data_IF_886171970009
#
_entry.id   IF_886171970009
#
_cell.length_a   1.000
_cell.length_b   1.000
_cell.length_c   1.000
_cell.angle_alpha   90.00
_cell.angle_beta   90.00
_cell.angle_gamma   90.00
#
_symmetry.space_group_name_H-M   'P 1'
#
loop_
_entity.id
_entity.type
_entity.pdbx_description
1 polymer ?
#
# COMPACT_ATOMS: atom_id res chain seq x y z
N UNK A 1 -27.65 5.01 4.53
CA UNK A 1 -26.46 3.94 3.55
C UNK A 1 -24.99 4.29 3.45
N UNK A 2 -24.46 3.48 4.18
CA UNK A 2 -22.66 3.81 4.48
C UNK A 2 -22.22 4.01 3.05
N UNK A 3 -20.95 4.87 2.88
CA UNK A 3 -20.59 4.98 2.03
C UNK A 3 -19.93 3.77 1.44
N UNK A 4 -19.49 2.83 1.94
CA UNK A 4 -19.13 1.34 1.79
C UNK A 4 -20.02 0.68 1.28
N UNK A 5 -21.14 0.97 1.15
CA UNK A 5 -22.36 0.19 0.69
C UNK A 5 -22.51 0.58 -1.27
N UNK A 6 -22.31 1.71 -1.21
CA UNK A 6 -22.87 2.20 -2.19
C UNK A 6 -20.97 2.34 -3.45
N UNK A 7 -19.88 1.30 -3.23
CA UNK A 7 -19.13 0.72 -4.07
C UNK A 7 -17.77 2.21 -3.95
N UNK A 8 -18.20 3.07 -3.38
CA UNK A 8 -17.61 4.27 -3.50
C UNK A 8 -15.95 4.25 -3.11
N UNK A 9 -15.93 3.41 -1.84
CA UNK A 9 -14.79 3.49 -1.27
C UNK A 9 -13.88 1.72 -1.22
N UNK A 10 -13.05 2.24 -1.61
CA UNK A 10 -12.10 0.03 -1.79
C UNK A 10 -12.42 -0.49 -0.32
N UNK A 11 -12.74 -1.35 -0.47
CA UNK A 11 -12.50 -2.57 0.75
C UNK A 11 -10.83 -2.41 1.65
N UNK A 12 -11.27 -3.01 2.36
CA UNK A 12 -9.81 -2.79 3.50
C UNK A 12 -9.04 -4.06 2.64
N UNK A 13 -9.22 -4.99 1.91
CA UNK A 13 -8.51 -5.83 1.53
C UNK A 13 -8.12 -5.55 0.06
N UNK A 14 -8.87 -4.72 -0.70
CA UNK A 14 -8.43 -3.75 -2.08
C UNK A 14 -7.33 -3.38 -1.64
N UNK A 15 -7.38 -2.49 -0.70
CA UNK A 15 -6.69 -1.16 -0.41
C UNK A 15 -4.78 -2.22 0.17
N UNK A 16 -5.14 -3.25 0.95
CA UNK A 16 -3.81 -3.52 1.14
C UNK A 16 -3.44 -4.50 -0.20
N UNK A 17 -3.99 -5.20 -1.25
CA UNK A 17 -3.61 -5.70 -2.97
C UNK A 17 -3.21 -4.48 -3.39
N UNK A 18 -3.39 -3.21 -3.15
CA UNK A 18 -3.07 -1.89 -4.25
C UNK A 18 -1.62 -1.59 -3.34
N UNK A 19 -1.73 -1.86 -2.29
CA UNK A 19 -0.72 -1.29 -1.68
C UNK A 19 0.71 -1.73 -1.51
N UNK A 20 0.57 -3.50 -1.45
CA UNK A 20 1.29 -4.48 -2.34
C UNK A 20 1.93 -4.18 -3.61
N UNK A 21 0.66 -4.27 -4.61
CA UNK A 21 1.48 -3.80 -5.77
C UNK A 21 1.75 -2.96 -5.84
N UNK A 22 1.77 -1.62 -5.33
CA UNK A 22 2.58 -0.52 -5.40
C UNK A 22 4.21 -0.98 -4.41
N UNK A 23 4.27 -1.47 -3.63
CA UNK A 23 5.97 -1.81 -3.28
C UNK A 23 6.57 -2.40 -4.06
N UNK A 24 5.41 -3.25 -4.51
CA UNK A 24 6.27 -4.66 -4.98
C UNK A 24 6.95 -3.20 -6.73
N UNK A 25 5.81 -2.69 -7.27
CA UNK A 25 6.23 -2.38 -8.43
C UNK A 25 7.46 -0.99 -8.31
N UNK A 26 7.49 -0.59 -6.98
CA UNK A 26 8.70 0.34 -6.40
C UNK A 26 9.98 -0.39 -6.75
N UNK A 27 9.82 -1.55 -6.06
CA UNK A 27 11.13 -2.33 -5.45
C UNK A 27 11.79 -2.51 -6.71
N UNK A 28 11.20 -2.98 -7.78
CA UNK A 28 11.45 -3.40 -9.24
C UNK A 28 11.76 -2.20 -10.28
N UNK A 29 11.42 -0.94 -9.87
CA UNK A 29 11.75 0.33 -10.44
C UNK A 29 13.37 0.83 -9.72
N UNK A 30 13.25 0.79 -8.60
CA UNK A 30 14.98 1.02 -7.70
C UNK A 30 15.90 0.62 -8.71
N UNK A 31 16.16 -0.33 -9.24
CA UNK A 31 17.60 -0.48 -9.57
C UNK A 31 17.52 0.46 -11.32
N UNK A 32 16.35 0.47 -11.86
CA UNK A 32 16.44 1.10 -13.38
C UNK A 32 16.91 2.60 -13.26
N UNK A 33 16.51 3.17 -12.03
CA UNK A 33 16.48 4.47 -11.87
C UNK A 33 18.31 4.93 -11.50
N UNK A 34 18.64 6.08 -12.20
CA UNK A 34 19.93 6.89 -12.58
C UNK A 34 19.86 7.58 -11.66
N UNK A 35 19.69 8.59 -11.23
CA UNK A 35 19.75 9.15 -10.36
C UNK A 35 19.27 8.79 -9.01
N UNK A 36 20.46 8.91 -8.37
CA UNK A 36 20.82 9.43 -6.31
C UNK A 36 19.35 9.41 -5.95
N UNK A 37 19.17 11.07 -6.30
CA UNK A 37 17.81 11.14 -5.66
C UNK A 37 16.27 10.80 -5.68
N UNK A 38 16.36 9.98 -6.88
CA UNK A 38 14.89 9.76 -7.16
C UNK A 38 15.35 7.92 -6.78
N UNK A 39 16.26 7.61 -6.23
CA UNK A 39 16.21 6.34 -5.69
C UNK A 39 16.53 6.16 -4.18
N UNK A 40 16.85 7.47 -3.55
CA UNK A 40 16.40 7.95 -2.17
C UNK A 40 14.92 7.84 -2.01
N UNK A 41 14.43 8.83 -2.64
CA UNK A 41 13.00 9.13 -2.62
C UNK A 41 12.18 7.64 -3.00
N UNK A 42 12.51 7.31 -4.08
CA UNK A 42 11.60 5.79 -4.21
C UNK A 42 11.43 5.08 -3.37
N UNK A 43 13.07 4.20 -2.09
CA UNK A 43 13.19 3.81 -1.02
C UNK A 43 12.57 4.16 -0.07
N UNK A 44 12.36 5.59 0.19
CA UNK A 44 11.33 5.95 1.02
C UNK A 44 9.89 5.75 1.02
N UNK A 45 9.46 5.85 -0.53
CA UNK A 45 7.67 5.82 -0.96
C UNK A 45 7.90 4.23 -0.50
N UNK A 46 8.78 2.54 -0.68
CA UNK A 46 8.54 1.49 -0.48
C UNK A 46 8.43 1.31 0.88
N UNK A 47 9.32 1.87 2.41
CA UNK A 47 9.25 1.83 3.72
C UNK A 47 7.98 2.24 3.88
N UNK A 48 7.23 3.29 3.08
CA UNK A 48 6.10 3.93 3.56
C UNK A 48 4.69 3.15 2.86
N UNK A 49 4.36 2.52 2.48
CA UNK A 49 3.55 1.38 1.71
C UNK A 49 4.03 0.32 2.27
N UNK A 50 5.12 -0.28 2.47
CA UNK A 50 5.24 -1.30 3.38
C UNK A 50 4.80 -1.15 5.00
N UNK A 51 4.61 0.23 5.71
CA UNK A 51 4.42 0.18 6.25
C UNK A 51 2.58 0.43 6.52
N UNK A 52 1.73 0.71 5.16
CA UNK A 52 0.83 1.00 5.33
C UNK A 52 -0.09 -0.72 5.36
N UNK A 53 0.97 -0.87 4.30
CA UNK A 53 0.42 -2.93 4.13
C UNK A 53 0.31 -3.97 5.40
N UNK A 54 1.17 -3.20 6.06
CA UNK A 54 1.22 -3.66 7.74
C UNK A 54 0.26 -3.32 8.61
N UNK A 55 -0.46 -1.72 8.74
CA UNK A 55 -1.78 -1.36 9.02
C UNK A 55 -2.89 -1.63 8.85
N UNK A 56 -3.26 -1.65 7.40
CA UNK A 56 -4.11 -2.29 6.55
C UNK A 56 -4.62 -3.60 6.95
N UNK A 57 -3.42 -4.86 7.38
CA UNK A 57 -3.40 -6.35 7.42
C UNK A 57 -3.32 -6.49 9.12
N UNK A 58 -3.38 -5.30 9.61
CA UNK A 58 -3.46 -5.14 11.24
C UNK A 58 -5.21 -4.48 11.19
N UNK A 59 -5.75 -3.60 10.16
CA UNK A 59 -7.11 -3.23 10.35
C UNK A 59 -7.80 -4.64 10.05
N UNK A 60 -7.62 -5.20 8.89
CA UNK A 60 -8.18 -5.88 8.37
C UNK A 60 -8.89 -7.46 9.48
N UNK A 61 -7.96 -7.47 10.17
CA UNK A 61 -7.39 -8.50 11.15
C UNK A 61 -8.83 -7.99 12.14
N UNK A 62 -9.15 -6.68 12.64
CA UNK A 62 -9.55 -6.09 14.13
C UNK A 62 -10.96 -6.05 13.13
N UNK A 63 -11.18 -5.58 11.71
CA UNK A 63 -12.49 -5.86 11.35
C UNK A 63 -13.09 -7.20 11.45
N UNK A 64 -12.51 -8.22 11.00
CA UNK A 64 -12.77 -9.53 10.77
C UNK A 64 -13.26 -10.31 12.41
N UNK A 65 -12.38 -9.51 13.65
CA UNK A 65 -12.91 -10.41 14.94
C UNK A 65 -14.28 -9.36 15.62
N UNK A 66 -14.68 -8.62 14.91
CA UNK A 66 -16.35 -7.86 15.79
C UNK A 66 -17.33 -8.62 14.79
#
# INVERSE_FOLDING_TARGET
MNMKDLGLVPSVAQCVKDAEGMAEFIKEQIPRLRSRVKKRQSKRSLEFFEAVVYHLKRLQRLESMK
#
